data_IF_682889887872
#
_entry.id   IF_682889887872
#
_cell.length_a   1.000
_cell.length_b   1.000
_cell.length_c   1.000
_cell.angle_alpha   90.00
_cell.angle_beta   90.00
_cell.angle_gamma   90.00
#
_symmetry.space_group_name_H-M   'P 1'
#
loop_
_entity.id
_entity.type
_entity.pdbx_description
1 polymer ?
#
# COMPACT_ATOMS: atom_id res chain seq x y z
N UNK A 1 22.00 -1.19 5.19
CA UNK A 1 21.51 -0.32 6.33
C UNK A 1 20.40 -1.00 7.14
N UNK A 2 20.33 -0.78 8.58
CA UNK A 2 19.40 -1.40 8.80
C UNK A 2 18.52 -0.88 8.54
N UNK A 3 17.17 -1.19 9.12
CA UNK A 3 15.71 -0.65 8.93
C UNK A 3 15.80 0.08 10.16
N UNK A 4 15.13 1.49 9.26
CA UNK A 4 14.61 2.43 10.85
C UNK A 4 13.25 2.05 11.20
N UNK A 5 13.71 1.67 12.12
CA UNK A 5 11.53 1.31 12.63
C UNK A 5 10.24 2.33 12.30
N UNK A 6 11.33 3.94 12.65
CA UNK A 6 10.11 5.31 12.03
C UNK A 6 9.31 4.76 10.83
N UNK A 7 10.73 4.52 9.95
CA UNK A 7 9.84 4.60 8.32
C UNK A 7 9.78 2.95 7.95
N UNK A 8 9.50 1.56 9.06
CA UNK A 8 9.23 0.79 8.81
C UNK A 8 7.90 0.14 9.09
N UNK A 9 6.57 -0.42 7.77
CA UNK A 9 5.35 -0.49 8.30
C UNK A 9 5.81 -1.88 8.02
N UNK A 10 4.60 -2.23 9.25
CA UNK A 10 4.35 -4.04 9.48
C UNK A 10 2.53 -4.13 9.04
N UNK A 11 2.29 -4.97 7.99
CA UNK A 11 1.12 -5.62 7.66
C UNK A 11 0.94 -7.19 8.49
N UNK A 12 0.19 -7.02 9.32
CA UNK A 12 0.04 -8.66 9.39
C UNK A 12 -1.20 -8.89 8.80
N UNK A 13 -1.28 -9.98 7.83
CA UNK A 13 -2.29 -10.54 6.95
C UNK A 13 -2.66 -12.26 7.90
N UNK A 14 -3.25 -12.53 7.14
CA UNK A 14 -3.79 -13.84 8.02
C UNK A 14 -2.25 -14.98 7.46
N UNK A 15 -1.66 -15.01 6.82
CA UNK A 15 -0.66 -16.03 6.71
C UNK A 15 0.73 -15.87 7.61
N UNK A 16 0.46 -14.53 7.66
CA UNK A 16 2.38 -13.40 8.39
C UNK A 16 1.99 -12.31 8.10
N UNK A 17 2.98 -11.50 8.83
CA UNK A 17 3.52 -10.27 8.33
C UNK A 17 4.26 -9.94 7.16
N UNK A 18 3.69 -8.95 6.32
CA UNK A 18 4.40 -8.33 5.45
C UNK A 18 5.50 -6.92 6.00
N UNK A 19 6.74 -6.81 5.82
CA UNK A 19 7.63 -6.06 6.26
C UNK A 19 7.53 -5.28 4.90
N UNK A 20 7.39 -3.45 5.17
CA UNK A 20 7.27 -2.50 4.09
C UNK A 20 8.71 -1.54 4.64
N UNK A 21 9.48 -1.26 3.55
CA UNK A 21 10.28 -0.29 4.14
C UNK A 21 9.71 1.29 3.13
N UNK A 22 9.12 2.17 4.47
CA UNK A 22 9.13 3.23 3.65
C UNK A 22 10.43 4.61 3.36
N UNK A 23 9.58 5.46 2.16
CA UNK A 23 10.40 5.63 1.25
C UNK A 23 10.34 7.31 1.48
N UNK A 24 10.32 8.32 2.69
CA UNK A 24 10.27 9.57 2.32
C UNK A 24 10.91 10.24 1.69
N UNK A 25 12.35 9.47 1.24
CA UNK A 25 13.07 10.61 -0.01
C UNK A 25 12.29 10.52 -0.90
N UNK A 26 11.45 9.81 -1.43
CA UNK A 26 10.61 9.93 -2.44
C UNK A 26 9.15 10.65 -2.64
N UNK A 27 8.52 10.05 -1.30
CA UNK A 27 6.88 10.65 -0.93
C UNK A 27 6.89 11.08 -0.02
N UNK A 28 7.47 11.70 0.82
CA UNK A 28 7.47 12.35 2.09
C UNK A 28 5.97 12.74 2.53
N UNK A 29 4.98 13.40 1.93
CA UNK A 29 3.69 13.39 2.14
C UNK A 29 3.18 12.33 2.17
N UNK A 30 3.31 11.62 1.40
CA UNK A 30 2.50 10.05 1.22
C UNK A 30 2.65 8.87 2.44
N UNK A 31 3.98 9.21 2.78
CA UNK A 31 4.68 8.73 3.90
C UNK A 31 4.05 8.96 5.05
N UNK A 32 3.66 10.44 5.58
CA UNK A 32 3.43 10.55 6.24
C UNK A 32 1.85 10.32 6.45
N UNK A 33 1.27 10.30 5.76
CA UNK A 33 -0.43 9.65 5.62
C UNK A 33 0.04 8.59 5.95
N UNK A 34 0.36 7.85 5.22
CA UNK A 34 0.54 6.29 5.58
C UNK A 34 0.66 6.13 7.25
N UNK A 35 1.36 6.46 7.81
CA UNK A 35 1.68 6.34 9.03
C UNK A 35 0.16 7.22 10.26
N UNK A 36 0.19 8.20 9.65
CA UNK A 36 -0.85 8.14 9.98
C UNK A 36 -2.32 7.67 9.66
N UNK A 37 -2.55 7.27 9.26
CA UNK A 37 -3.81 6.18 9.22
C UNK A 37 -3.20 4.81 9.37
N UNK A 38 -2.22 4.56 10.03
CA UNK A 38 -1.84 3.64 10.20
C UNK A 38 -1.98 3.41 12.08
N UNK A 39 -1.50 4.70 12.76
CA UNK A 39 -1.31 4.85 14.22
C UNK A 39 -2.78 5.21 14.55
N UNK A 40 -3.55 5.30 13.32
CA UNK A 40 -5.32 5.62 13.84
C UNK A 40 -5.90 4.21 14.13
N UNK A 41 -5.41 3.33 13.46
CA UNK A 41 -5.92 1.92 13.23
C UNK A 41 -7.19 1.71 11.52
N UNK A 42 -6.97 3.39 11.11
CA UNK A 42 -7.38 3.15 9.73
C UNK A 42 -7.10 1.88 9.26
N UNK A 43 -6.43 1.22 8.68
CA UNK A 43 -6.65 0.11 8.04
C UNK A 43 -6.62 -1.33 8.81
N UNK A 44 -6.67 -1.38 9.75
CA UNK A 44 -6.98 -2.56 10.47
C UNK A 44 -8.44 -3.06 9.88
N UNK A 45 -8.48 -4.18 9.30
CA UNK A 45 -9.32 -5.31 8.99
C UNK A 45 -9.90 -4.71 7.35
N UNK A 46 -9.18 -3.68 6.83
CA UNK A 46 -9.51 -3.26 5.50
C UNK A 46 -9.04 -4.44 4.89
N UNK A 47 -9.98 -4.91 3.74
CA UNK A 47 -9.80 -5.61 2.56
C UNK A 47 -8.70 -5.37 1.49
N UNK A 48 -8.38 -6.16 0.84
CA UNK A 48 -7.43 -6.43 -0.62
C UNK A 48 -8.47 -6.17 -1.37
N UNK A 49 -9.59 -5.30 -2.00
CA UNK A 49 -10.67 -5.37 -2.92
C UNK A 49 -10.24 -5.71 -4.43
N UNK A 50 -9.38 -5.28 -5.01
CA UNK A 50 -9.04 -5.56 -6.40
C UNK A 50 -7.62 -6.24 -6.07
N UNK A 51 -7.18 -7.76 -6.56
CA UNK A 51 -5.83 -8.23 -6.59
C UNK A 51 -5.90 -8.92 -8.20
N UNK A 52 -5.23 -8.66 -8.26
CA UNK A 52 -5.04 -8.70 -10.76
C UNK A 52 -3.70 -9.31 -9.94
N UNK A 53 -3.52 -11.21 -10.42
CA UNK A 53 -2.68 -11.82 -10.85
C UNK A 53 -1.27 -11.26 -11.89
N UNK A 54 -0.21 -11.19 -11.75
CA UNK A 54 0.76 -10.84 -12.21
C UNK A 54 0.52 -9.50 -12.55
N UNK A 55 -0.12 -8.51 -11.57
CA UNK A 55 -0.35 -7.02 -11.98
C UNK A 55 -0.05 -6.85 -10.13
N UNK A 56 -0.97 -6.53 -9.55
CA UNK A 56 -0.80 -5.71 -8.39
C UNK A 56 -1.84 -6.42 -7.34
N UNK A 57 -2.22 -6.36 -6.01
CA UNK A 57 -3.09 -6.41 -5.59
C UNK A 57 -3.55 -4.90 -4.54
N UNK A 58 -4.84 -4.10 -4.62
CA UNK A 58 -4.70 -2.84 -4.18
C UNK A 58 -5.89 -2.93 -3.29
N UNK A 59 -5.76 -2.28 -2.05
CA UNK A 59 -6.51 -2.41 -0.36
C UNK A 59 -6.45 -0.74 -0.16
N UNK A 60 -6.85 -0.36 0.95
CA UNK A 60 -7.11 0.67 1.74
C UNK A 60 -8.01 1.87 1.89
N UNK A 61 -9.37 0.88 0.90
CA UNK A 61 -10.61 1.66 1.26
C UNK A 61 -11.57 1.00 2.33
N UNK A 62 -12.05 1.52 4.00
CA UNK A 62 -12.77 1.05 4.77
C UNK A 62 -14.05 0.35 4.11
N UNK A 63 -14.11 0.93 3.15
CA UNK A 63 -15.98 0.35 2.34
C UNK A 63 -15.47 -1.20 1.97
N UNK A 64 -14.20 -1.14 1.41
CA UNK A 64 -13.97 -2.39 0.70
C UNK A 64 -14.57 -2.38 -1.13
N UNK A 65 -15.29 -1.06 -1.37
CA UNK A 65 -15.56 -1.52 -2.32
C UNK A 65 -14.79 -0.54 -3.77
N UNK A 66 -13.57 0.05 -3.21
CA UNK A 66 -12.58 1.10 -3.80
C UNK A 66 -13.16 2.26 -4.48
N UNK A 67 -14.02 2.32 -3.93
CA UNK A 67 -14.77 3.76 -4.22
C UNK A 67 -14.40 4.95 -3.02
N UNK A 68 -14.33 4.82 -1.97
CA UNK A 68 -13.79 5.44 -0.97
C UNK A 68 -12.40 5.89 -0.46
N UNK A 69 -12.40 6.55 0.85
CA UNK A 69 -11.37 6.70 1.41
C UNK A 69 -11.28 7.07 2.92
N UNK A 70 -10.09 7.66 3.46
CA UNK A 70 -10.30 8.35 4.64
C UNK A 70 -10.72 9.90 4.59
N UNK A 71 -10.99 10.28 5.40
CA UNK A 71 -11.50 11.76 6.01
C UNK A 71 -11.17 12.91 5.72
N UNK A 72 -9.37 12.15 5.38
CA UNK A 72 -8.29 13.32 5.52
C UNK A 72 -8.29 13.80 3.79
N UNK A 73 -7.60 14.89 3.59
CA UNK A 73 -7.62 15.86 2.21
C UNK A 73 -7.11 15.19 1.63
N UNK A 74 -7.21 15.14 0.33
CA UNK A 74 -6.32 14.01 -0.75
C UNK A 74 -5.13 15.01 -1.06
N UNK A 75 -4.04 13.59 -1.10
CA UNK A 75 -2.97 13.79 -1.50
C UNK A 75 -2.14 14.47 -2.77
N UNK A 76 -1.21 15.71 -2.71
CA UNK A 76 -0.31 16.16 -3.71
C UNK A 76 -0.04 15.20 -4.38
N UNK A 77 0.57 14.77 -5.85
CA UNK A 77 1.32 13.38 -6.46
C UNK A 77 2.27 14.17 -6.26
N UNK A 78 3.52 12.97 -6.07
CA UNK A 78 4.87 12.81 -5.68
C UNK A 78 5.60 11.96 -6.26
N UNK A 79 5.30 11.96 -7.90
CA UNK A 79 5.99 11.27 -8.51
C UNK A 79 7.18 11.50 -8.90
N UNK A 80 7.88 10.26 -9.24
CA UNK A 80 9.70 9.57 -9.19
C UNK A 80 9.90 9.00 -10.10
N UNK A 81 11.06 8.91 -10.54
CA UNK A 81 11.38 7.64 -11.65
C UNK A 81 11.90 6.53 -10.92
N UNK A 82 11.40 6.46 -9.63
CA UNK A 82 11.17 4.54 -9.19
C UNK A 82 10.94 3.82 -9.77
N UNK A 83 11.17 2.99 -10.36
CA UNK A 83 10.32 1.77 -11.31
C UNK A 83 9.64 0.92 -10.43
N UNK A 84 8.30 0.89 -11.64
CA UNK A 84 7.39 -0.03 -10.65
C UNK A 84 7.53 -1.62 -10.73
N UNK A 85 8.40 -1.95 -9.83
CA UNK A 85 8.50 -3.49 -10.27
C UNK A 85 8.49 -4.48 -8.61
N UNK A 86 8.33 -5.84 -8.64
CA UNK A 86 7.86 -6.42 -8.04
C UNK A 86 8.34 -6.15 -6.55
N UNK A 87 7.06 -6.03 -5.53
CA UNK A 87 7.51 -5.59 -4.26
C UNK A 87 7.20 -3.97 -3.74
N UNK A 88 6.90 -2.95 -4.87
CA UNK A 88 6.67 -1.41 -5.00
C UNK A 88 5.44 -1.01 -3.88
N UNK A 89 5.51 -0.61 -3.22
CA UNK A 89 4.54 -0.33 -2.24
C UNK A 89 3.61 1.18 -3.54
N UNK A 90 3.11 1.80 -4.38
CA UNK A 90 2.57 2.88 -4.83
C UNK A 90 1.24 2.71 -4.03
N UNK A 91 0.53 4.65 -4.30
CA UNK A 91 -0.79 4.98 -4.06
C UNK A 91 -1.40 4.86 -5.32
N UNK A 92 -2.67 4.39 -4.97
CA UNK A 92 -3.82 4.39 -6.01
C UNK A 92 -4.39 5.65 -5.64
N UNK A 93 -5.01 6.17 -7.37
CA UNK A 93 -6.14 7.37 -7.29
C UNK A 93 -6.51 7.35 -8.43
N UNK A 94 -7.58 8.43 -8.42
CA UNK A 94 -8.70 8.50 -9.40
C UNK A 94 -7.67 8.96 -11.03
N UNK A 95 -8.35 8.96 -12.10
CA UNK A 95 -8.07 10.04 -13.39
C UNK A 95 -7.13 11.67 -13.19
N UNK A 96 -7.78 12.12 -11.75
CA UNK A 96 -6.62 13.58 -11.02
C UNK A 96 -5.25 12.86 -10.43
N UNK A 97 -4.49 13.44 -11.18
CA UNK A 97 -3.46 12.94 -10.53
C UNK A 97 -2.73 13.58 -8.91
N UNK A 98 -3.97 14.44 -8.24
CA UNK A 98 -3.80 14.86 -7.02
C UNK A 98 -4.75 14.43 -6.27
N UNK A 99 -5.26 13.41 -6.18
CA UNK A 99 -6.13 12.36 -5.84
C UNK A 99 -6.45 11.33 -5.12
N UNK A 100 -4.86 10.96 -4.69
CA UNK A 100 -4.51 9.86 -3.68
C UNK A 100 -5.22 10.36 -2.41
N UNK A 101 -5.23 9.05 -1.44
CA UNK A 101 -5.66 9.57 -0.31
C UNK A 101 -5.65 8.28 0.71
N UNK A 102 -5.78 6.80 0.26
CA UNK A 102 -5.21 5.94 1.50
C UNK A 102 -5.72 4.84 0.62
N UNK A 103 -5.98 4.31 -0.26
CA UNK A 103 -6.03 3.00 -1.32
C UNK A 103 -4.54 3.20 -2.07
N UNK A 104 -3.73 1.95 -1.50
CA UNK A 104 -2.49 1.45 -2.25
C UNK A 104 -2.47 0.33 -3.07
N UNK A 105 -1.90 0.08 -3.46
CA UNK A 105 -1.59 -1.73 -4.49
C UNK A 105 0.04 -1.49 -4.15
N UNK A 106 0.30 -3.13 -3.78
CA UNK A 106 2.00 -3.86 -4.12
C UNK A 106 1.62 -4.46 -5.10
N UNK A 107 3.14 -4.10 -6.26
CA UNK A 107 2.97 -5.02 -7.42
C UNK A 107 3.46 -5.98 -7.07
N UNK A 108 3.33 -7.15 -7.71
CA UNK A 108 3.26 -8.25 -8.47
C UNK A 108 4.35 -8.66 -8.96
N UNK A 109 4.54 -8.13 -9.81
CA UNK A 109 5.79 -7.98 -10.97
C UNK A 109 5.85 -6.75 -11.55
N UNK A 110 6.56 -6.58 -12.78
CA UNK A 110 7.00 -5.50 -13.21
C UNK A 110 6.19 -4.99 -13.94
N UNK A 111 5.58 -3.62 -13.72
CA UNK A 111 4.74 -2.36 -14.21
C UNK A 111 4.95 -1.42 -14.04
N UNK A 112 6.09 -1.17 -15.03
CA UNK A 112 6.82 0.59 -15.61
C UNK A 112 5.91 0.82 -16.36
N UNK A 113 4.96 0.53 -16.78
CA UNK A 113 4.40 1.50 -17.09
C UNK A 113 3.32 2.51 -16.52
N UNK A 114 3.23 2.38 -15.30
CA UNK A 114 3.09 3.37 -14.44
C UNK A 114 4.27 4.23 -14.18
N UNK A 115 5.47 4.07 -14.31
CA UNK A 115 6.59 4.61 -13.95
C UNK A 115 6.25 6.80 -14.18
N UNK A 116 6.24 7.29 -13.14
CA UNK A 116 5.95 8.88 -12.92
C UNK A 116 4.58 9.03 -13.13
N UNK A 117 3.72 7.83 -12.79
CA UNK A 117 1.94 7.68 -12.88
C UNK A 117 1.54 7.59 -11.67
N UNK A 118 2.23 7.74 -10.52
CA UNK A 118 1.89 7.04 -9.26
C UNK A 118 2.59 7.27 -8.32
N UNK A 119 2.45 7.63 -7.35
CA UNK A 119 3.41 8.06 -6.02
C UNK A 119 4.01 6.67 -5.61
N UNK A 120 4.85 5.98 -5.73
CA UNK A 120 6.21 5.37 -4.96
C UNK A 120 6.21 5.61 -3.84
N UNK A 121 6.19 4.73 -2.25
CA UNK A 121 6.25 5.34 -0.87
C UNK A 121 6.59 4.58 -0.15
N UNK A 122 6.88 2.94 -1.01
CA UNK A 122 7.57 2.06 -0.27
C UNK A 122 7.89 0.82 -0.52
N UNK A 123 8.73 -0.32 -0.34
CA UNK A 123 8.82 -1.50 -1.01
C UNK A 123 8.82 -2.78 0.15
N UNK A 124 8.23 -3.55 -0.36
CA UNK A 124 7.88 -4.87 0.54
C UNK A 124 9.28 -5.18 0.38
N UNK A 125 9.94 -5.41 2.12
CA UNK A 125 11.62 -6.09 2.13
C UNK A 125 11.43 -7.62 2.73
N UNK A 126 10.07 -7.90 3.14
CA UNK A 126 10.30 -9.53 3.58
C UNK A 126 8.55 -9.64 3.92
N UNK A 127 8.06 -10.87 3.97
CA UNK A 127 6.82 -11.32 3.66
C UNK A 127 6.24 -11.07 2.35
N UNK A 128 6.97 -11.08 0.88
CA UNK A 128 5.99 -11.04 0.01
C UNK A 128 5.20 -12.05 -0.40
N UNK A 129 5.51 -13.47 -0.06
CA UNK A 129 5.25 -15.02 0.05
C UNK A 129 3.48 -14.94 0.51
N UNK A 130 3.69 -14.18 1.07
CA UNK A 130 2.32 -13.42 2.28
C UNK A 130 1.17 -12.80 0.97
N UNK A 131 1.84 -11.88 0.46
CA UNK A 131 0.98 -11.15 -0.72
C UNK A 131 0.50 -11.86 -1.64
N UNK A 132 1.73 -12.83 -2.12
CA UNK A 132 1.19 -13.79 -3.37
C UNK A 132 0.38 -14.55 -3.15
N UNK A 133 0.44 -14.47 -1.73
CA UNK A 133 -1.08 -15.72 -1.45
C UNK A 133 -2.58 -14.93 -1.08
N UNK A 134 -2.70 -13.70 -1.19
CA UNK A 134 -4.22 -13.05 -1.42
C UNK A 134 -5.41 -13.91 -2.29
N UNK A 135 -6.27 -13.96 -1.57
CA UNK A 135 -7.34 -13.87 -2.96
C UNK A 135 -6.93 -13.27 -4.24
N UNK A 136 -7.31 -13.78 -5.47
CA UNK A 136 -7.66 -13.32 -6.63
C UNK A 136 -8.82 -13.04 -7.13
N UNK A 137 -9.04 -11.29 -7.69
CA UNK A 137 -10.32 -10.90 -8.37
C UNK A 137 -10.63 -9.56 -7.98
N UNK A 138 -11.49 -8.90 -8.70
CA UNK A 138 -11.73 -7.38 -8.39
C UNK A 138 -13.62 -7.22 -8.55
N UNK A 139 -13.81 -7.54 -7.27
CA UNK A 139 -13.42 -8.65 -5.91
C UNK A 139 -12.97 -9.85 -6.25
N UNK A 140 -12.18 -10.23 -4.79
CA UNK A 140 -12.37 -11.83 -4.65
C UNK A 140 -13.31 -11.79 -4.01
N UNK A 141 -13.77 -13.40 -4.04
CA UNK A 141 -15.05 -13.75 -3.29
C UNK A 141 -14.49 -14.23 -2.08
N UNK A 142 -13.49 -14.01 -1.28
CA UNK A 142 -13.24 -14.07 0.14
C UNK A 142 -12.12 -13.45 -0.16
N UNK A 143 -12.45 -11.59 0.06
CA UNK A 143 -11.03 -11.33 0.15
C UNK A 143 -10.18 -11.20 1.13
N UNK A 144 -9.03 -11.10 1.13
CA UNK A 144 -8.03 -10.76 2.50
C UNK A 144 -7.81 -9.60 2.73
N UNK A 145 -7.64 -9.58 4.25
CA UNK A 145 -7.60 -8.34 4.80
C UNK A 145 -6.34 -8.24 5.44
N UNK A 146 -5.93 -6.73 6.12
CA UNK A 146 -5.26 -6.44 7.08
C UNK A 146 -5.69 -6.70 7.80
N UNK A 147 -5.23 -7.96 8.84
CA UNK A 147 -5.48 -7.82 10.11
C UNK A 147 -5.37 -6.87 11.20
N UNK A 148 -3.69 -6.12 11.00
CA UNK A 148 -3.61 -5.64 11.54
C UNK A 148 -1.87 -4.48 10.84
N UNK A 149 -2.13 -3.40 11.29
CA UNK A 149 -1.17 -2.55 10.59
C UNK A 149 -0.07 -1.79 11.77
N UNK A 150 0.90 -1.59 11.54
CA UNK A 150 1.36 -0.80 12.67
C UNK A 150 3.09 -0.41 12.04
N UNK A 151 3.27 0.62 12.58
CA UNK A 151 4.90 1.33 12.43
C UNK A 151 5.63 0.15 13.28
N UNK A 152 6.82 0.12 12.58
CA UNK A 152 7.65 -1.01 13.59
C UNK A 152 8.58 -0.17 14.93
N UNK A 153 8.29 1.36 14.86
CA UNK A 153 8.56 1.89 16.03
C UNK A 153 7.86 1.67 17.62
N UNK A 154 6.63 1.77 16.96
CA UNK A 154 5.29 1.48 18.13
C UNK A 154 5.23 -0.30 18.03
N UNK A 155 5.69 -0.83 17.74
CA UNK A 155 5.45 -2.16 17.84
C UNK A 155 5.71 -2.69 19.33
#
# INVERSE_FOLDING_TARGET
MADDPENTLILTLEPGDVTIRLRPDLAPGHVERIKELTREGFYDGVVFHRVIPGFMAQGGDPTGTGMSGSKKPDLKAEFSREPHVRGICSMARTSAPDSANSQFFICFDDATFLDNQYTVWGEVVSGMEHVDALPKGEPPRAPGKIVKARVAADA
#
